data_IF_814263564327
#
_entry.id   IF_814263564327
#
_cell.length_a   1.000
_cell.length_b   1.000
_cell.length_c   1.000
_cell.angle_alpha   90.00
_cell.angle_beta   90.00
_cell.angle_gamma   90.00
#
_symmetry.space_group_name_H-M   'P 1'
#
loop_
_entity.id
_entity.type
_entity.pdbx_description
1 polymer ?
#
# COMPACT_ATOMS: atom_id res chain seq x y z
N UNK A 1 1.02 12.62 21.57
CA UNK A 1 1.85 11.56 20.11
C UNK A 1 1.68 11.25 18.82
N UNK A 2 2.44 11.53 18.24
CA UNK A 2 2.14 11.46 16.48
C UNK A 2 1.82 9.96 16.07
N UNK A 3 0.94 9.83 15.99
CA UNK A 3 0.38 8.98 15.13
C UNK A 3 0.84 8.54 13.67
N UNK A 4 2.16 7.86 13.46
CA UNK A 4 2.90 7.89 12.10
C UNK A 4 1.50 6.45 11.47
N UNK A 5 0.44 7.01 10.99
CA UNK A 5 -0.09 6.08 10.07
C UNK A 5 0.36 5.28 9.32
N UNK A 6 0.26 4.13 9.49
CA UNK A 6 0.68 3.14 8.64
C UNK A 6 -0.35 2.39 7.65
N UNK A 7 0.53 2.71 6.31
CA UNK A 7 -0.46 2.42 4.99
C UNK A 7 0.34 2.89 3.67
N UNK A 8 1.06 1.70 3.39
CA UNK A 8 1.89 1.97 2.29
C UNK A 8 1.25 2.28 1.22
N UNK A 9 -0.23 2.18 0.90
CA UNK A 9 -0.99 2.81 -0.33
C UNK A 9 -0.55 3.38 -1.10
N UNK A 10 -1.41 5.10 -0.99
CA UNK A 10 -0.27 6.34 -1.83
C UNK A 10 0.61 6.69 -1.86
N UNK A 11 1.03 6.92 -0.43
CA UNK A 11 1.89 7.03 0.59
C UNK A 11 3.04 6.30 -0.22
N UNK A 12 3.43 5.07 -0.07
CA UNK A 12 4.53 4.28 -0.63
C UNK A 12 4.74 4.21 -1.72
N UNK A 13 3.83 4.23 -2.66
CA UNK A 13 4.03 4.37 -4.42
C UNK A 13 4.57 5.92 -4.44
N UNK A 14 3.99 6.86 -4.16
CA UNK A 14 5.04 8.37 -4.10
C UNK A 14 6.03 7.98 -3.37
N UNK A 15 6.97 7.90 -2.21
CA UNK A 15 8.28 7.41 -2.00
C UNK A 15 9.20 6.66 -3.21
N UNK A 16 8.44 5.41 -3.69
CA UNK A 16 9.11 4.42 -4.77
C UNK A 16 9.27 5.26 -6.20
N UNK A 17 8.21 6.35 -6.52
CA UNK A 17 8.07 6.95 -7.61
C UNK A 17 9.43 8.09 -7.66
N UNK A 18 9.34 8.84 -6.11
CA UNK A 18 10.36 9.81 -6.02
C UNK A 18 11.53 9.11 -5.59
N UNK A 19 11.83 8.00 -5.14
CA UNK A 19 13.41 7.64 -5.52
C UNK A 19 13.65 6.90 -6.69
N UNK A 20 12.79 7.42 -7.84
CA UNK A 20 13.31 7.11 -9.36
C UNK A 20 13.50 8.21 -10.00
N UNK A 21 13.30 9.66 -9.21
CA UNK A 21 13.40 10.85 -9.65
C UNK A 21 14.61 11.55 -9.26
N UNK A 22 15.37 11.07 -8.98
CA UNK A 22 16.40 12.18 -8.61
C UNK A 22 16.82 13.63 -8.86
N UNK A 23 17.13 14.27 -7.75
CA UNK A 23 17.31 15.92 -8.13
C UNK A 23 16.23 16.79 -8.19
N UNK A 24 14.93 16.56 -7.70
CA UNK A 24 13.89 16.96 -7.34
C UNK A 24 14.02 18.03 -6.64
N UNK A 25 13.56 19.54 -6.29
CA UNK A 25 12.52 20.09 -5.34
C UNK A 25 10.89 19.84 -5.15
N UNK A 26 10.99 19.48 -3.95
CA UNK A 26 9.70 18.36 -3.74
C UNK A 26 8.45 19.65 -3.03
N UNK A 27 7.03 20.40 -3.54
CA UNK A 27 6.50 20.92 -3.50
C UNK A 27 5.15 20.04 -2.39
N UNK A 28 5.03 19.96 -1.39
CA UNK A 28 4.09 19.11 -0.86
C UNK A 28 2.11 19.86 -1.15
N UNK A 29 1.56 19.43 -1.41
CA UNK A 29 0.27 19.99 -1.49
C UNK A 29 -0.18 20.28 0.41
N UNK A 30 -0.12 21.35 0.90
CA UNK A 30 0.14 21.79 2.77
C UNK A 30 -1.52 21.31 2.72
N UNK A 31 -2.20 21.29 2.19
CA UNK A 31 -3.79 21.51 1.98
C UNK A 31 -4.44 20.07 2.78
N UNK A 32 -3.68 18.88 2.57
CA UNK A 32 -3.82 18.02 2.76
C UNK A 32 -3.26 17.25 3.87
N UNK A 33 -4.18 16.67 5.11
CA UNK A 33 -3.62 16.10 6.61
C UNK A 33 -2.75 15.11 5.92
N UNK A 34 -2.42 13.86 4.71
CA UNK A 34 -1.61 13.14 4.52
C UNK A 34 -0.06 14.33 4.23
N UNK A 35 0.42 15.03 3.94
CA UNK A 35 1.45 15.86 3.26
C UNK A 35 2.46 15.86 4.81
N UNK A 36 2.07 15.78 5.86
CA UNK A 36 3.08 15.70 7.08
C UNK A 36 3.51 14.21 7.31
N UNK A 37 2.57 13.15 7.05
CA UNK A 37 2.92 11.88 7.03
C UNK A 37 3.98 11.64 5.74
N UNK A 38 3.57 12.16 4.45
CA UNK A 38 4.33 11.55 3.37
C UNK A 38 5.74 12.46 3.22
N UNK A 39 5.69 13.44 3.73
CA UNK A 39 6.76 14.20 4.29
C UNK A 39 7.68 13.45 5.10
N UNK A 40 6.98 13.05 6.14
CA UNK A 40 7.89 11.79 6.98
C UNK A 40 8.57 10.64 6.82
N UNK A 41 7.54 10.34 5.65
CA UNK A 41 7.77 8.98 5.07
C UNK A 41 8.79 9.31 3.84
N UNK A 42 9.07 9.75 3.16
CA UNK A 42 9.79 10.96 1.92
C UNK A 42 11.37 11.38 2.76
N UNK A 43 11.39 11.74 3.84
CA UNK A 43 12.15 12.42 4.68
C UNK A 43 13.72 12.35 4.48
N UNK A 44 14.53 12.81 4.43
CA UNK A 44 15.96 12.61 4.34
C UNK A 44 16.54 11.95 3.24
N UNK A 45 16.17 11.61 1.95
CA UNK A 45 16.29 11.60 0.62
C UNK A 45 15.94 12.14 -0.21
N UNK A 46 14.76 13.12 -0.10
CA UNK A 46 14.47 14.18 -1.12
C UNK A 46 14.66 15.50 -0.45
N UNK A 47 14.59 16.53 -1.47
CA UNK A 47 14.56 18.02 -1.04
C UNK A 47 13.58 18.86 -1.37
N UNK A 48 12.91 19.38 0.53
CA UNK A 48 11.54 19.81 0.23
C UNK A 48 11.93 21.43 -0.35
N UNK A 49 10.62 22.08 -1.26
CA UNK A 49 10.99 23.62 -1.17
C UNK A 49 9.92 23.55 -0.56
N UNK A 50 10.45 25.30 0.14
CA UNK A 50 10.01 26.11 1.53
C UNK A 50 9.38 27.43 0.71
N UNK A 51 9.58 27.41 -0.27
CA UNK A 51 9.30 28.29 -1.09
C UNK A 51 8.29 28.19 -2.63
N UNK A 52 7.18 28.91 -2.97
CA UNK A 52 6.22 28.24 -4.04
C UNK A 52 6.46 29.13 -4.75
N UNK A 53 8.00 29.14 -5.73
CA UNK A 53 8.23 28.88 -7.00
C UNK A 53 6.72 27.84 -8.04
N UNK A 54 6.31 28.42 -9.56
CA UNK A 54 5.13 27.71 -9.78
C UNK A 54 6.19 26.10 -9.78
N UNK A 55 5.68 25.55 -9.61
CA UNK A 55 5.77 23.67 -9.73
C UNK A 55 5.52 23.81 -11.44
N UNK A 56 6.82 22.73 -11.97
CA UNK A 56 6.71 22.61 -12.61
C UNK A 56 5.46 21.43 -13.51
N UNK A 57 5.28 20.45 -12.51
CA UNK A 57 4.16 19.65 -12.91
C UNK A 57 3.48 19.39 -11.52
N UNK A 58 2.89 18.98 -11.16
CA UNK A 58 2.34 17.79 -9.83
C UNK A 58 2.16 15.87 -10.31
N UNK A 59 2.16 15.69 -9.57
CA UNK A 59 2.13 14.05 -9.40
C UNK A 59 1.03 13.76 -8.64
N UNK A 60 0.09 13.13 -9.07
CA UNK A 60 -1.19 12.94 -8.12
C UNK A 60 -1.67 11.75 -8.26
N UNK A 61 -1.68 10.98 -6.95
CA UNK A 61 -1.72 9.17 -7.03
C UNK A 61 -2.89 9.00 -6.31
N UNK A 62 -4.01 8.33 -7.14
CA UNK A 62 -5.53 8.11 -6.75
C UNK A 62 -6.68 9.05 -6.45
N UNK A 63 -6.22 10.51 -6.78
CA UNK A 63 -6.87 11.44 -6.18
C UNK A 63 -7.39 11.94 -7.86
N UNK A 64 -8.43 11.70 -8.34
CA UNK A 64 -8.88 12.52 -9.75
C UNK A 64 -9.36 13.66 -8.98
N UNK A 65 -10.05 14.08 -8.16
CA UNK A 65 -10.51 15.32 -7.38
C UNK A 65 -9.38 16.48 -7.31
N UNK A 66 -8.21 16.29 -6.66
CA UNK A 66 -6.84 16.70 -6.80
C UNK A 66 -6.37 16.77 -7.86
N UNK A 67 -6.17 16.12 -8.77
CA UNK A 67 -5.95 15.97 -10.51
C UNK A 67 -6.28 17.15 -10.94
N UNK A 68 -7.93 17.06 -10.96
CA UNK A 68 -8.53 17.84 -11.75
C UNK A 68 -8.56 19.29 -10.91
N UNK A 69 -8.10 19.55 -9.65
CA UNK A 69 -7.96 20.71 -9.05
C UNK A 69 -6.62 21.54 -9.17
N UNK A 70 -5.78 20.93 -9.19
CA UNK A 70 -4.51 21.15 -10.04
C UNK A 70 -4.27 21.40 -11.46
N UNK A 71 -4.88 20.93 -12.33
CA UNK A 71 -4.80 20.90 -13.95
C UNK A 71 -5.89 21.86 -13.76
N UNK A 72 -7.09 22.46 -13.26
CA UNK A 72 -7.43 23.85 -13.33
C UNK A 72 -6.67 24.96 -13.39
N UNK A 73 -5.62 25.15 -12.29
CA UNK A 73 -4.58 26.04 -12.04
C UNK A 73 -3.53 26.73 -12.99
N UNK A 74 -3.60 25.38 -13.91
CA UNK A 74 -2.52 25.64 -15.26
C UNK A 74 -1.47 24.77 -14.74
N UNK A 75 -1.29 23.90 -14.16
CA UNK A 75 0.06 23.19 -13.28
C UNK A 75 -0.12 21.71 -14.25
N UNK A 76 0.75 21.36 -15.15
CA UNK A 76 0.59 20.13 -15.71
C UNK A 76 0.44 19.21 -14.68
N UNK A 77 -0.52 17.84 -14.82
CA UNK A 77 -0.67 17.00 -13.73
C UNK A 77 -0.23 15.16 -14.44
N UNK A 78 0.67 14.91 -13.81
CA UNK A 78 0.62 13.92 -14.07
C UNK A 78 0.10 12.75 -12.61
N UNK A 79 -1.03 12.05 -13.35
CA UNK A 79 -1.82 11.19 -12.84
C UNK A 79 -0.92 9.37 -12.73
N UNK A 80 -0.97 9.49 -11.59
CA UNK A 80 -1.04 7.82 -11.19
C UNK A 80 -2.39 7.06 -10.49
N UNK A 81 -2.83 6.33 -11.40
CA UNK A 81 -4.02 5.31 -11.53
C UNK A 81 -3.60 3.92 -10.58
N UNK A 82 -2.91 3.89 -9.11
CA UNK A 82 -2.79 2.08 -9.23
C UNK A 82 -3.72 1.03 -8.91
N UNK A 83 -4.81 1.45 -9.29
CA UNK A 83 -6.01 0.73 -9.14
C UNK A 83 -7.36 0.72 -10.13
N UNK A 84 -6.67 0.94 -11.31
CA UNK A 84 -7.85 1.50 -12.91
C UNK A 84 -8.55 0.14 -12.58
N UNK A 85 -8.11 -1.33 -12.36
CA UNK A 85 -9.14 -2.10 -12.19
C UNK A 85 -10.24 -1.92 -11.54
N UNK A 86 -10.50 -1.48 -10.42
CA UNK A 86 -11.54 -0.99 -9.64
C UNK A 86 -12.51 -0.02 -9.98
N UNK A 87 -12.14 0.64 -11.51
CA UNK A 87 -13.21 1.93 -11.36
C UNK A 87 -14.45 0.89 -12.16
N UNK A 88 -15.50 1.90 -12.22
CA UNK A 88 -16.54 1.66 -12.58
C UNK A 88 -17.46 2.62 -13.21
N UNK A 89 -16.96 3.57 -13.21
CA UNK A 89 -17.72 5.00 -13.62
C UNK A 89 -16.54 6.17 -14.21
N UNK A 90 -16.97 6.79 -15.10
CA UNK A 90 -15.85 8.26 -15.27
C UNK A 90 -15.72 9.16 -14.72
N UNK A 91 -16.36 9.46 -12.97
CA UNK A 91 -16.25 9.94 -12.33
C UNK A 91 -15.11 9.71 -11.18
N UNK A 92 -14.37 8.44 -11.41
CA UNK A 92 -13.39 7.95 -10.58
C UNK A 92 -12.10 8.06 -11.37
N UNK A 93 -12.13 8.73 -12.68
CA UNK A 93 -10.84 9.05 -13.87
C UNK A 93 -10.84 10.64 -13.85
N UNK A 94 -9.73 10.97 -13.35
CA UNK A 94 -9.88 12.69 -13.87
C UNK A 94 -10.01 13.32 -15.22
N UNK A 95 -10.13 14.54 -15.50
CA UNK A 95 -10.77 14.83 -17.17
C UNK A 95 -9.40 15.61 -17.38
N UNK A 96 -8.71 15.94 -16.43
CA UNK A 96 -7.59 16.90 -17.16
C UNK A 96 -6.45 16.60 -16.91
N UNK A 97 -6.20 15.32 -16.90
CA UNK A 97 -4.20 14.81 -16.36
C UNK A 97 -3.93 15.00 -17.63
N UNK A 98 -2.58 15.84 -17.57
CA UNK A 98 -1.80 15.52 -18.67
C UNK A 98 -0.95 14.71 -19.15
N UNK A 99 -1.00 13.69 -18.27
CA UNK A 99 -0.25 12.23 -18.85
C UNK A 99 -0.66 11.10 -17.51
N UNK A 100 -1.55 10.35 -17.75
CA UNK A 100 -2.43 9.15 -17.14
C UNK A 100 -1.11 7.88 -16.92
N UNK A 101 -0.87 7.60 -15.95
CA UNK A 101 0.03 6.28 -15.89
C UNK A 101 -1.19 5.37 -15.45
N UNK A 102 -1.64 4.87 -15.59
CA UNK A 102 -2.17 3.29 -15.22
C UNK A 102 -1.21 2.16 -14.63
N UNK A 103 -1.50 1.55 -13.71
CA UNK A 103 -0.67 0.26 -13.56
C UNK A 103 -1.56 -0.70 -13.53
N UNK A 104 -0.89 -1.65 -14.76
CA UNK A 104 -1.48 -3.04 -14.90
C UNK A 104 -2.12 -3.88 -14.25
N UNK A 105 -3.42 -3.97 -14.44
CA UNK A 105 -3.95 -5.26 -13.97
C UNK A 105 -3.54 -6.26 -13.82
N UNK A 106 -3.33 -7.19 -12.42
CA UNK A 106 -3.00 -7.98 -12.00
C UNK A 106 -3.53 -9.27 -12.64
N UNK A 107 -4.62 -9.20 -13.04
CA UNK A 107 -5.81 -9.96 -13.64
C UNK A 107 -5.15 -9.97 -15.61
N UNK A 108 -4.74 -9.47 -15.87
CA UNK A 108 -3.96 -9.30 -17.11
C UNK A 108 -5.41 -8.06 -18.15
N UNK A 109 -6.35 -8.23 -17.56
CA UNK A 109 -7.17 -7.33 -18.32
C UNK A 109 -7.81 -6.21 -17.31
N UNK A 110 -8.57 -5.00 -17.96
CA UNK A 110 -9.78 -4.78 -17.19
C UNK A 110 -11.19 -4.97 -17.26
N UNK A 111 -11.90 -4.82 -16.34
CA UNK A 111 -13.80 -5.37 -16.40
C UNK A 111 -14.05 -4.83 -17.78
N UNK A 112 -14.98 -5.26 -17.68
CA UNK A 112 -15.84 -4.77 -19.33
C UNK A 112 -16.33 -3.27 -19.39
N UNK A 113 -16.73 -3.16 -17.83
CA UNK A 113 -17.43 -1.88 -17.01
C UNK A 113 -16.41 -0.84 -17.26
N UNK A 114 -15.04 -0.98 -17.23
CA UNK A 114 -13.80 0.05 -16.92
C UNK A 114 -14.08 1.25 -17.59
N UNK A 115 -14.10 2.54 -17.44
CA UNK A 115 -13.95 3.56 -18.16
C UNK A 115 -12.84 3.98 -18.99
N UNK A 116 -11.85 3.43 -18.44
CA UNK A 116 -10.45 3.50 -18.81
C UNK A 116 -10.35 2.26 -20.46
N UNK A 117 -11.15 1.48 -20.40
CA UNK A 117 -11.32 0.42 -21.62
C UNK A 117 -10.99 1.56 -23.21
N UNK A 118 -11.47 2.54 -23.45
CA UNK A 118 -11.94 2.89 -24.58
C UNK A 118 -11.24 4.37 -24.71
N UNK A 119 -10.18 4.83 -23.57
CA UNK A 119 -8.73 5.29 -23.40
C UNK A 119 -7.89 5.34 -24.11
N UNK A 120 -7.83 6.04 -25.55
CA UNK A 120 -6.77 5.89 -25.96
C UNK A 120 -5.16 6.36 -25.45
N UNK A 121 -5.60 7.27 -24.13
CA UNK A 121 -3.75 8.35 -24.13
C UNK A 121 -3.63 7.48 -22.36
N UNK A 122 -3.88 5.85 -22.25
CA UNK A 122 -3.37 5.93 -21.11
C UNK A 122 -1.54 5.22 -21.25
N UNK A 123 -0.96 5.42 -20.20
CA UNK A 123 0.53 4.82 -19.90
C UNK A 123 0.23 3.91 -18.95
N UNK A 124 0.32 2.58 -19.61
CA UNK A 124 0.87 1.24 -18.57
C UNK A 124 1.29 1.25 -18.38
N UNK A 125 2.13 1.18 -17.07
CA UNK A 125 3.01 0.88 -16.19
C UNK A 125 3.00 -0.15 -15.37
N UNK A 126 3.75 -0.82 -15.26
CA UNK A 126 4.39 -2.09 -14.11
C UNK A 126 4.02 -1.68 -12.64
N UNK A 127 3.54 -2.88 -12.05
CA UNK A 127 3.30 -2.37 -10.27
C UNK A 127 4.36 -1.51 -10.30
N UNK A 128 3.98 -0.85 -9.34
CA UNK A 128 5.07 0.33 -8.19
C UNK A 128 5.22 -0.64 -6.91
N UNK A 129 6.51 -1.50 -6.82
CA UNK A 129 6.93 -1.93 -6.13
C UNK A 129 8.52 -1.98 -6.13
N UNK A 130 9.12 -1.82 -4.63
CA UNK A 130 10.53 -2.25 -4.39
C UNK A 130 11.44 -2.59 -5.65
N UNK A 131 12.60 -2.52 -6.04
CA UNK A 131 13.52 -2.83 -6.83
C UNK A 131 13.32 -4.79 -6.48
N UNK A 132 13.28 -5.61 -7.61
CA UNK A 132 13.22 -6.91 -6.91
C UNK A 132 14.35 -7.10 -6.49
N UNK A 133 14.42 -7.74 -4.87
CA UNK A 133 15.28 -8.38 -4.54
C UNK A 133 15.26 -9.73 -4.18
N UNK A 134 16.52 -10.58 -4.20
CA UNK A 134 16.19 -11.77 -3.54
C UNK A 134 15.91 -12.03 -1.96
N UNK A 135 14.84 -12.95 -1.68
CA UNK A 135 14.27 -13.39 -0.59
C UNK A 135 15.46 -14.43 -0.01
N UNK A 136 15.61 -14.05 1.32
CA UNK A 136 16.28 -14.66 2.69
C UNK A 136 15.82 -15.59 3.08
N UNK A 137 14.60 -15.46 3.51
CA UNK A 137 13.62 -16.72 4.67
C UNK A 137 14.11 -16.60 5.50
N UNK A 138 13.79 -17.71 6.83
CA UNK A 138 14.06 -17.99 7.71
C UNK A 138 13.95 -17.04 8.78
N UNK A 139 13.17 -15.97 9.29
CA UNK A 139 13.04 -15.18 10.18
C UNK A 139 11.34 -15.72 10.64
N UNK A 140 10.69 -16.47 10.10
CA UNK A 140 9.40 -16.79 10.24
C UNK A 140 8.11 -15.95 9.40
N UNK A 141 7.14 -15.81 10.08
CA UNK A 141 5.76 -15.01 9.65
C UNK A 141 6.07 -13.78 9.98
N UNK A 142 5.25 -12.89 8.60
CA UNK A 142 5.08 -11.85 9.29
C UNK A 142 3.94 -11.13 9.06
N UNK A 143 2.71 -10.58 9.47
CA UNK A 143 1.16 -10.66 9.64
C UNK A 143 1.30 -8.56 9.31
N UNK A 144 0.51 -8.71 8.62
CA UNK A 144 0.31 -7.14 7.91
C UNK A 144 -1.32 -6.85 7.97
N UNK A 145 -1.73 -6.16 8.38
CA UNK A 145 -3.28 -5.65 8.68
C UNK A 145 -2.86 -3.95 7.93
N UNK A 146 -1.98 -3.45 7.95
CA UNK A 146 -1.93 -2.20 6.69
C UNK A 146 -2.60 -1.39 8.06
N UNK A 147 -3.12 0.16 7.17
CA UNK A 147 -4.02 0.38 7.40
C UNK A 147 -6.23 0.21 8.37
N UNK A 148 -5.65 0.04 9.44
CA UNK A 148 -7.05 -0.52 10.12
C UNK A 148 -7.52 0.65 10.53
N UNK A 149 -7.78 2.00 10.44
CA UNK A 149 -8.50 3.02 10.56
C UNK A 149 -9.23 3.79 9.12
N UNK A 150 -9.92 3.08 9.24
CA UNK A 150 -11.16 3.96 8.41
C UNK A 150 -11.81 5.12 9.56
N UNK A 151 -11.75 5.95 8.94
CA UNK A 151 -12.18 6.92 9.66
C UNK A 151 -13.63 7.31 9.93
N UNK A 152 -14.30 6.52 8.84
CA UNK A 152 -15.75 6.25 8.60
C UNK A 152 -16.30 5.14 9.24
N UNK A 153 -15.50 3.95 10.08
CA UNK A 153 -16.41 2.87 10.59
C UNK A 153 -15.30 2.84 12.37
N UNK A 154 -16.53 3.48 13.28
CA UNK A 154 -16.34 3.34 14.27
C UNK A 154 -16.38 2.34 14.78
N UNK A 155 -15.30 1.48 16.13
CA UNK A 155 -15.29 0.28 16.85
C UNK A 155 -14.62 -0.93 16.59
N UNK A 156 -14.80 -0.78 15.02
CA UNK A 156 -14.99 -2.21 13.76
C UNK A 156 -13.72 -2.18 13.77
N UNK A 157 -12.36 -1.93 13.93
CA UNK A 157 -11.04 -1.73 13.50
C UNK A 157 -11.07 -3.24 14.97
N UNK A 158 -11.09 -2.67 15.80
CA UNK A 158 -10.94 -3.53 17.95
C UNK A 158 -11.64 -4.60 17.61
N UNK A 159 -12.72 -5.18 16.54
CA UNK A 159 -13.64 -5.83 15.98
C UNK A 159 -13.12 -7.03 15.84
N UNK A 160 -12.22 -6.32 14.39
CA UNK A 160 -11.64 -7.28 13.20
C UNK A 160 -10.40 -7.76 14.20
N UNK A 161 -9.48 -6.91 14.63
CA UNK A 161 -8.12 -7.94 15.81
C UNK A 161 -9.13 -8.58 16.98
N UNK A 162 -9.56 -8.14 17.54
CA UNK A 162 -9.87 -9.60 18.64
C UNK A 162 -10.75 -10.59 17.52
N UNK A 163 -11.15 -10.61 16.80
CA UNK A 163 -11.88 -12.04 15.33
C UNK A 163 -10.92 -12.61 14.51
N UNK A 164 -10.14 -12.25 14.24
CA UNK A 164 -9.09 -12.44 13.37
C UNK A 164 -7.47 -12.10 13.73
N UNK A 165 -7.02 -10.97 14.15
CA UNK A 165 -5.89 -10.78 14.28
C UNK A 165 -4.84 -11.68 15.71
N UNK A 166 -5.56 -11.81 16.64
CA UNK A 166 -5.23 -12.25 17.88
C UNK A 166 -5.63 -13.78 17.41
N UNK A 167 -6.48 -14.30 17.24
CA UNK A 167 -6.31 -15.79 17.30
C UNK A 167 -5.94 -16.45 16.47
N UNK A 168 -5.17 -16.10 15.07
CA UNK A 168 -4.42 -16.00 14.27
C UNK A 168 -3.04 -16.18 14.69
N UNK A 169 -2.38 -15.36 15.40
CA UNK A 169 -1.52 -15.23 16.65
C UNK A 169 -1.07 -16.32 16.93
N UNK A 170 -2.59 -16.38 17.96
CA UNK A 170 -2.27 -17.46 18.55
C UNK A 170 -2.22 -19.21 18.51
N UNK A 171 -2.77 -19.28 17.34
CA UNK A 171 -2.84 -20.71 16.27
C UNK A 171 -1.49 -20.48 15.56
N UNK A 172 -1.21 -19.63 14.89
CA UNK A 172 0.63 -19.55 14.64
C UNK A 172 1.60 -20.35 15.64
N UNK A 173 1.45 -19.47 16.88
CA UNK A 173 2.46 -19.91 17.99
C UNK A 173 2.32 -21.79 18.41
N UNK A 174 0.25 -21.89 18.30
CA UNK A 174 0.16 -23.15 19.10
C UNK A 174 0.59 -23.73 17.90
N UNK A 175 0.95 -23.72 16.90
CA UNK A 175 1.11 -24.78 15.51
C UNK A 175 2.60 -24.59 15.12
N UNK A 176 3.80 -23.75 16.51
CA UNK A 176 5.07 -23.87 16.58
C UNK A 176 5.64 -22.77 15.38
N UNK A 177 4.60 -21.84 14.84
CA UNK A 177 5.31 -21.28 13.79
C UNK A 177 5.65 -19.79 14.57
N UNK A 178 7.36 -19.31 14.05
CA UNK A 178 7.85 -18.30 14.32
C UNK A 178 7.22 -16.93 13.96
N UNK A 179 6.85 -16.01 14.64
CA UNK A 179 6.20 -14.57 14.56
C UNK A 179 7.86 -13.73 14.12
N UNK A 180 7.68 -13.45 13.32
CA UNK A 180 8.88 -12.14 12.72
C UNK A 180 8.40 -10.94 13.21
N UNK A 181 7.35 -10.51 12.80
CA UNK A 181 6.49 -9.10 12.84
C UNK A 181 4.99 -9.25 12.85
N UNK A 182 4.20 -8.03 13.21
CA UNK A 182 3.21 -7.62 13.47
C UNK A 182 3.37 -6.62 13.01
N UNK A 183 2.84 -5.93 11.65
CA UNK A 183 2.75 -4.69 11.19
C UNK A 183 1.45 -3.83 11.18
N UNK A 184 1.25 -2.96 11.40
CA UNK A 184 -0.43 -2.17 11.40
C UNK A 184 -0.41 -0.92 12.32
N UNK A 185 -1.60 -0.33 11.78
CA UNK A 185 -2.19 0.90 12.44
C UNK A 185 -2.93 -0.20 13.94
N UNK A 186 -1.83 -0.48 14.43
CA UNK A 186 -2.20 -0.94 15.79
C UNK A 186 -2.84 0.26 17.16
N UNK A 187 -4.04 -0.60 17.81
CA UNK A 187 -4.40 0.76 19.42
C UNK A 187 -3.50 0.30 19.98
N UNK A 188 -3.45 0.56 21.01
CA UNK A 188 -2.26 0.67 22.30
C UNK A 188 -2.79 -0.97 23.14
N UNK A 189 -4.38 -0.72 23.39
CA UNK A 189 -4.58 -2.58 24.06
C UNK A 189 -4.28 -3.62 22.95
N UNK A 190 -4.19 -3.16 22.13
CA UNK A 190 -3.17 -4.52 20.79
C UNK A 190 -2.22 -4.86 20.61
N UNK A 191 -1.35 -3.87 20.73
CA UNK A 191 0.38 -3.54 20.84
C UNK A 191 0.13 -4.65 23.05
N UNK A 192 -0.46 -4.52 23.46
CA UNK A 192 -0.26 -4.80 25.07
C UNK A 192 -0.19 -6.03 24.68
N UNK A 193 -1.28 -6.31 24.54
CA UNK A 193 -1.70 -7.90 24.29
C UNK A 193 -0.81 -9.18 23.33
N UNK A 194 -0.80 -8.13 21.85
CA UNK A 194 0.35 -8.77 21.50
C UNK A 194 1.72 -8.94 22.15
N UNK A 195 2.08 -8.07 23.00
CA UNK A 195 3.43 -8.30 23.49
C UNK A 195 3.44 -8.95 24.59
N UNK A 196 2.27 -9.35 25.52
CA UNK A 196 1.99 -10.36 26.17
C UNK A 196 2.52 -11.67 25.79
N UNK A 197 1.91 -11.86 24.80
CA UNK A 197 1.79 -13.02 23.97
C UNK A 197 3.26 -13.54 22.81
N UNK A 198 3.73 -12.77 22.22
CA UNK A 198 4.85 -12.40 21.51
C UNK A 198 6.13 -11.99 21.88
N UNK A 199 7.81 -13.31 21.75
CA UNK A 199 8.75 -12.45 22.13
C UNK A 199 9.27 -11.10 22.07
N UNK A 200 10.16 -11.16 22.97
CA UNK A 200 10.37 -9.24 23.55
C UNK A 200 11.05 -9.08 21.84
N UNK A 201 11.29 -9.77 20.90
CA UNK A 201 12.22 -9.26 19.56
C UNK A 201 11.39 -9.01 18.31
N UNK A 202 10.36 -9.62 18.98
CA UNK A 202 9.09 -9.87 18.16
C UNK A 202 8.41 -7.90 17.34
N UNK A 203 8.66 -7.20 16.26
CA UNK A 203 8.12 -6.09 16.35
C UNK A 203 6.62 -5.45 15.98
N UNK A 204 5.88 -4.80 16.74
CA UNK A 204 4.61 -5.20 16.66
C UNK A 204 4.10 -3.84 16.53
N UNK A 205 3.56 -3.36 15.33
CA UNK A 205 2.72 -2.10 14.99
C UNK A 205 3.47 -1.29 13.88
N UNK A 206 3.48 -0.64 13.51
CA UNK A 206 3.72 0.84 12.81
C UNK A 206 5.21 0.18 12.38
N UNK A 207 5.51 0.37 11.09
CA UNK A 207 7.03 0.09 10.73
C UNK A 207 7.57 1.05 9.54
N UNK A 208 8.37 1.69 9.74
CA UNK A 208 8.95 2.25 8.02
C UNK A 208 8.98 1.29 7.05
N UNK A 209 8.92 2.22 5.75
CA UNK A 209 9.04 1.50 4.76
C UNK A 209 10.02 -0.04 4.61
N UNK A 210 11.46 0.64 4.91
CA UNK A 210 12.21 -0.04 4.66
C UNK A 210 12.25 -0.99 5.62
N UNK A 211 11.76 -1.06 6.62
CA UNK A 211 11.82 -1.87 8.10
C UNK A 211 10.71 -3.05 7.62
N UNK A 212 9.66 -2.54 6.89
CA UNK A 212 8.52 -3.50 6.29
C UNK A 212 9.24 -4.32 5.18
N UNK A 213 9.88 -3.58 4.06
CA UNK A 213 10.55 -4.76 2.56
C UNK A 213 11.71 -5.41 3.31
N UNK A 214 12.04 -5.11 4.35
CA UNK A 214 13.29 -6.08 5.42
C UNK A 214 12.66 -7.24 5.90
N UNK A 215 11.45 -6.74 6.70
CA UNK A 215 10.89 -7.90 6.80
C UNK A 215 10.29 -9.00 6.23
N UNK A 216 9.53 -8.43 4.96
CA UNK A 216 8.97 -9.60 3.97
C UNK A 216 10.10 -10.22 3.37
N UNK A 217 11.36 -9.72 3.22
CA UNK A 217 12.73 -10.23 2.54
C UNK A 217 13.25 -11.42 3.25
N UNK A 218 12.83 -11.62 4.76
CA UNK A 218 13.36 -12.51 5.58
C UNK A 218 12.41 -12.97 6.58
N UNK A 219 11.10 -12.67 5.97
CA UNK A 219 9.76 -13.76 6.07
C UNK A 219 10.01 -14.94 5.14
N UNK A 220 9.31 -16.02 6.05
CA UNK A 220 9.28 -17.29 5.48
C UNK A 220 7.65 -17.63 4.83
N UNK A 221 6.44 -16.85 5.58
CA UNK A 221 4.91 -16.49 5.07
C UNK A 221 4.59 -14.72 5.40
N UNK A 222 3.40 -14.31 4.97
CA UNK A 222 2.83 -13.34 4.66
C UNK A 222 1.74 -13.55 5.13
N UNK A 223 0.88 -13.12 6.28
CA UNK A 223 -0.57 -13.17 6.28
C UNK A 223 -0.99 -11.54 6.15
N UNK A 224 -1.61 -10.97 5.24
CA UNK A 224 -1.68 -9.77 4.94
C UNK A 224 -3.23 -9.55 4.94
N UNK A 225 -4.01 -8.25 5.26
CA UNK A 225 -5.16 -7.61 5.23
C UNK A 225 -4.72 -7.43 3.13
N UNK A 226 -6.29 -7.61 2.41
CA UNK A 226 -5.98 -7.40 0.97
C UNK A 226 -5.73 -6.07 0.27
N UNK A 227 -4.95 -5.66 0.69
CA UNK A 227 -4.11 -4.61 0.19
C UNK A 227 -3.31 -4.78 -0.99
N UNK A 228 -3.46 -4.29 -1.81
CA UNK A 228 -2.46 -4.51 -3.21
C UNK A 228 -1.35 -3.79 -3.21
N UNK A 229 -1.13 -2.33 -2.82
CA UNK A 229 0.73 -2.77 -2.48
C UNK A 229 1.08 -3.47 -1.67
N UNK A 230 0.87 -3.88 -0.62
CA UNK A 230 1.42 -5.22 0.38
C UNK A 230 1.22 -6.27 -0.61
N UNK A 231 0.38 -7.06 -1.13
CA UNK A 231 0.27 -8.45 -2.17
C UNK A 231 1.55 -8.20 -2.96
N UNK A 232 1.50 -7.16 -4.01
CA UNK A 232 2.18 -7.03 -4.91
C UNK A 232 3.75 -6.29 -4.68
N UNK A 233 3.97 -5.91 -3.30
CA UNK A 233 5.32 -6.45 -2.97
C UNK A 233 6.24 -7.69 -2.33
N UNK A 234 5.05 -8.60 -1.97
CA UNK A 234 5.34 -9.73 -1.50
C UNK A 234 5.40 -10.85 -2.88
N UNK A 235 4.42 -10.41 -3.48
CA UNK A 235 4.31 -11.08 -5.15
C UNK A 235 5.81 -10.82 -5.77
N UNK A 236 6.28 -9.73 -6.00
CA UNK A 236 7.96 -9.15 -6.06
C UNK A 236 8.94 -9.99 -5.81
N UNK A 237 9.06 -10.05 -4.75
CA UNK A 237 10.31 -11.27 -4.17
C UNK A 237 9.59 -13.25 -3.55
N UNK A 238 8.75 -13.99 -4.32
CA UNK A 238 8.32 -14.53 -4.49
C UNK A 238 7.85 -15.08 -2.99
N UNK A 239 7.43 -14.26 -1.85
CA UNK A 239 7.03 -14.39 -0.69
C UNK A 239 5.74 -14.93 -0.26
N UNK A 240 5.22 -16.33 0.12
CA UNK A 240 4.30 -17.28 0.34
C UNK A 240 3.32 -16.19 0.89
N UNK A 241 1.77 -16.26 0.30
CA UNK A 241 0.89 -14.87 1.17
C UNK A 241 -0.33 -15.38 0.75
N UNK A 242 -0.52 -15.42 2.18
CA UNK A 242 -2.08 -15.43 2.92
C UNK A 242 -3.12 -14.33 2.99
N UNK A 243 -4.08 -14.53 2.55
CA UNK A 243 -5.04 -12.85 2.19
C UNK A 243 -5.99 -13.40 4.08
N UNK A 244 -5.74 -12.19 4.86
CA UNK A 244 -6.74 -12.34 5.63
C UNK A 244 -7.98 -11.72 5.49
N UNK A 245 -9.38 -12.09 5.96
CA UNK A 245 -10.73 -10.98 5.92
C UNK A 245 -10.84 -9.87 5.41
N UNK A 246 -11.21 -9.69 4.15
CA UNK A 246 -11.22 -8.10 4.07
C UNK A 246 -12.06 -7.53 4.50
N UNK A 247 -11.61 -6.13 4.86
CA UNK A 247 -12.66 -4.87 5.85
C UNK A 247 -13.37 -4.16 5.01
N UNK A 248 -12.79 -3.84 3.71
CA UNK A 248 -13.70 -2.94 3.14
C UNK A 248 -13.65 -2.86 1.49
N UNK A 249 -14.33 -2.44 0.73
CA UNK A 249 -14.86 -2.78 -0.65
C UNK A 249 -13.33 -3.07 -1.36
N UNK A 250 -12.70 -2.32 -1.32
CA UNK A 250 -11.51 -2.62 -2.34
C UNK A 250 -10.60 -3.72 -1.70
N UNK A 251 -10.71 -4.07 -0.89
CA UNK A 251 -10.14 -5.40 -0.17
C UNK A 251 -11.14 -6.52 -0.75
N UNK A 252 -12.36 -6.39 -0.39
CA UNK A 252 -12.48 -7.82 -1.43
C UNK A 252 -12.86 -7.54 -2.72
N UNK A 253 -12.69 -6.87 -3.71
CA UNK A 253 -12.42 -6.92 -4.73
C UNK A 253 -10.75 -7.25 -5.11
N UNK A 254 -9.97 -6.66 -4.11
CA UNK A 254 -8.41 -7.38 -4.20
C UNK A 254 -8.53 -8.87 -3.79
N UNK A 255 -8.92 -9.09 -2.50
CA UNK A 255 -9.51 -10.74 -2.75
C UNK A 255 -10.26 -11.80 -3.52
N UNK A 256 -10.49 -10.74 -4.57
CA UNK A 256 -11.21 -11.75 -5.84
C UNK A 256 -10.12 -11.73 -6.89
N UNK A 257 -9.45 -10.69 -7.02
CA UNK A 257 -8.32 -11.16 -7.89
C UNK A 257 -7.40 -11.79 -7.48
N UNK A 258 -6.60 -11.33 -6.22
CA UNK A 258 -5.59 -12.14 -5.61
C UNK A 258 -5.75 -13.15 -5.05
N UNK A 259 -7.18 -13.72 -4.34
CA UNK A 259 -7.25 -14.95 -3.90
C UNK A 259 -8.07 -15.85 -4.72
N UNK A 260 -6.93 -17.03 -5.16
CA UNK A 260 -7.17 -18.23 -6.04
C UNK A 260 -7.44 -19.23 -4.99
N UNK A 261 -8.47 -20.26 -4.84
CA UNK A 261 -8.51 -21.12 -4.15
C UNK A 261 -7.74 -21.88 -3.90
N UNK A 262 -6.56 -22.48 -3.11
CA UNK A 262 -5.59 -23.50 -3.01
C UNK A 262 -4.34 -23.05 -3.82
N UNK A 263 -4.48 -21.59 -4.83
CA UNK A 263 -3.07 -21.44 -5.12
C UNK A 263 -1.58 -21.31 -4.52
N UNK A 264 -0.87 -21.50 -5.73
CA UNK A 264 0.46 -21.91 -5.47
C UNK A 264 1.09 -20.01 -5.22
N UNK A 265 2.11 -19.92 -4.28
CA UNK A 265 2.45 -18.25 -4.92
C UNK A 265 2.56 -17.62 -5.87
N UNK A 266 1.93 -16.35 -5.38
CA UNK A 266 1.81 -15.63 -6.76
C UNK A 266 3.14 -14.83 -6.94
N UNK A 267 3.72 -15.57 -8.26
CA UNK A 267 4.83 -15.52 -8.50
C UNK A 267 4.63 -13.76 -9.60
N UNK A 268 5.48 -12.71 -9.19
CA UNK A 268 6.30 -11.68 -10.24
C UNK A 268 6.87 -11.02 -10.25
N UNK A 269 7.74 -10.66 -11.42
CA UNK A 269 7.43 -10.97 -12.70
C UNK A 269 6.64 -12.59 -13.47
N UNK A 270 5.57 -12.55 -13.87
CA UNK A 270 5.50 -14.21 -14.45
C UNK A 270 6.59 -14.81 -15.08
N UNK A 271 6.62 -15.86 -15.08
CA UNK A 271 7.52 -16.69 -15.89
C UNK A 271 7.46 -17.16 -17.28
#
# INVERSE_FOLDING_TARGET
>A
MSTTDFGWGSIGKLRLILDELDGLDILMDNASNTAKLAAQVIDGRHRFAHSPGAPAAALVINDPVAADRIARSGTPVVYVDSLPYLWTTDLEVPAAATMYCAQHSPAGALPPTSPLRQWANVHWVEPIVPPPRRRRGGAGVVLSVGGLHSHLVGGASDAYLRAVVIPLVDALICAGHQIAAVCGNLPAWAHTELAATLPGSVRVGPSSAYEFEAALLQADALFTSPGSTTILQAASVDLPTALLPPQNLSQILNAEIFGVPGGSVIAWPGR
#
